data_IF_148129006256
#
_entry.id   IF_148129006256
#
_cell.length_a   1.000
_cell.length_b   1.000
_cell.length_c   1.000
_cell.angle_alpha   90.00
_cell.angle_beta   90.00
_cell.angle_gamma   90.00
#
_symmetry.space_group_name_H-M   'P 1'
#
loop_
_entity.id
_entity.type
_entity.pdbx_description
1 polymer ?
#
# COMPACT_ATOMS: atom_id res chain seq x y z
N UNK A 1 34.54 38.82 43.71
CA UNK A 1 34.84 38.54 42.51
C UNK A 1 33.70 38.06 41.40
N UNK A 2 33.57 39.20 40.12
CA UNK A 2 33.26 38.77 39.12
C UNK A 2 34.01 37.64 37.85
N UNK A 3 33.07 36.29 37.63
CA UNK A 3 34.10 35.49 36.62
C UNK A 3 32.60 35.26 35.71
N UNK A 4 32.65 36.07 33.97
CA UNK A 4 32.02 35.49 33.24
C UNK A 4 32.67 34.65 32.44
N UNK A 5 32.24 33.86 31.75
CA UNK A 5 32.19 33.14 30.57
C UNK A 5 31.25 32.97 29.77
N UNK A 6 31.66 33.20 28.39
CA UNK A 6 30.63 33.57 27.12
C UNK A 6 30.45 32.00 26.50
N UNK A 7 29.28 32.45 25.28
CA UNK A 7 28.94 30.83 24.92
C UNK A 7 29.32 30.83 23.71
N UNK A 8 30.17 29.50 23.41
CA UNK A 8 30.63 29.38 22.11
C UNK A 8 29.97 28.58 21.26
N UNK A 9 29.65 29.47 20.10
CA UNK A 9 28.27 29.10 18.73
C UNK A 9 29.22 28.25 18.18
N UNK A 10 28.48 26.82 17.52
CA UNK A 10 28.76 25.17 17.07
C UNK A 10 27.84 25.97 15.40
N UNK A 11 28.90 26.09 14.67
CA UNK A 11 28.31 25.67 12.82
C UNK A 11 28.64 24.42 12.42
N UNK A 12 27.67 23.66 12.04
CA UNK A 12 28.29 22.82 11.05
C UNK A 12 28.13 22.83 9.78
N UNK A 13 29.26 22.24 9.24
CA UNK A 13 29.88 22.12 7.97
C UNK A 13 29.26 20.83 6.88
N UNK A 14 27.93 21.31 6.32
CA UNK A 14 27.65 19.90 5.77
C UNK A 14 27.91 20.15 4.38
N UNK A 15 29.48 19.24 4.04
CA UNK A 15 29.83 19.10 2.52
C UNK A 15 28.95 18.36 1.95
N UNK A 16 28.61 18.79 0.55
CA UNK A 16 27.96 17.54 -0.35
C UNK A 16 28.73 17.25 -1.63
N UNK A 17 29.12 15.46 -1.39
CA UNK A 17 29.79 15.07 -2.63
C UNK A 17 28.78 14.77 -3.46
N UNK A 18 29.21 15.76 -4.85
CA UNK A 18 28.70 15.60 -6.31
C UNK A 18 29.23 14.57 -6.93
N UNK A 19 28.75 13.49 -7.19
CA UNK A 19 29.27 12.83 -8.60
C UNK A 19 28.56 13.28 -9.71
N UNK A 20 29.43 13.36 -11.11
CA UNK A 20 29.25 13.70 -12.41
C UNK A 20 29.34 12.34 -12.88
N UNK A 21 28.14 11.43 -13.70
CA UNK A 21 28.03 10.75 -14.12
C UNK A 21 28.07 11.64 -15.93
N UNK A 22 29.45 10.76 -16.36
CA UNK A 22 29.25 10.67 -17.99
C UNK A 22 28.25 9.68 -18.69
N UNK A 23 27.79 9.72 -19.53
CA UNK A 23 26.26 8.99 -19.82
C UNK A 23 27.00 8.47 -21.07
N UNK A 24 27.92 7.41 -21.59
CA UNK A 24 27.65 6.36 -23.16
C UNK A 24 26.52 5.92 -23.09
N UNK A 25 25.51 6.32 -24.45
CA UNK A 25 24.39 5.93 -24.86
C UNK A 25 24.65 4.26 -25.63
N UNK A 26 24.42 3.06 -24.53
CA UNK A 26 24.19 1.92 -24.83
C UNK A 26 22.59 1.94 -25.24
N UNK A 27 22.67 1.12 -26.53
CA UNK A 27 21.12 0.73 -26.85
C UNK A 27 20.51 -0.27 -26.09
N UNK A 28 19.73 -0.10 -25.42
CA UNK A 28 19.10 -1.17 -24.26
C UNK A 28 18.53 -2.64 -24.58
N UNK A 29 18.72 -2.96 -24.35
CA UNK A 29 18.37 -4.81 -25.02
C UNK A 29 16.22 -4.20 -24.90
N UNK A 30 15.72 -5.08 -25.50
CA UNK A 30 14.76 -5.29 -25.43
C UNK A 30 14.24 -6.33 -24.52
N UNK A 31 13.55 -5.70 -23.70
CA UNK A 31 13.23 -6.45 -22.32
C UNK A 31 11.34 -7.00 -22.81
N UNK A 32 11.45 -8.56 -22.96
CA UNK A 32 10.24 -9.07 -23.20
C UNK A 32 10.01 -9.28 -21.77
N UNK A 33 7.95 -9.01 -21.80
CA UNK A 33 7.37 -9.06 -20.62
C UNK A 33 6.67 -9.90 -20.31
N UNK A 34 6.80 -10.57 -19.13
CA UNK A 34 5.88 -11.55 -19.12
C UNK A 34 4.78 -11.13 -19.47
N UNK A 35 3.46 -11.92 -19.69
CA UNK A 35 1.85 -11.82 -20.12
C UNK A 35 1.45 -11.43 -18.57
N UNK A 36 0.02 -10.44 -19.32
CA UNK A 36 -0.56 -9.52 -18.07
C UNK A 36 -1.03 -11.06 -17.18
N UNK A 37 -1.23 -10.94 -15.93
CA UNK A 37 -2.01 -12.31 -14.87
C UNK A 37 -3.39 -11.48 -14.87
N UNK A 38 -4.47 -12.46 -15.47
CA UNK A 38 -5.68 -11.94 -15.34
C UNK A 38 -5.96 -12.57 -13.75
N UNK A 39 -6.84 -11.76 -12.74
CA UNK A 39 -6.91 -11.87 -11.23
C UNK A 39 -8.61 -12.61 -11.79
N UNK A 40 -9.38 -13.60 -11.15
CA UNK A 40 -9.89 -13.95 -10.90
C UNK A 40 -10.79 -13.32 -9.98
N UNK A 41 -12.20 -13.13 -10.46
CA UNK A 41 -13.30 -12.45 -9.48
C UNK A 41 -13.87 -13.13 -8.34
N UNK A 42 -14.23 -14.25 -8.71
CA UNK A 42 -14.59 -15.52 -8.03
C UNK A 42 -14.39 -15.43 -6.03
N UNK A 43 -15.48 -15.25 -5.58
CA UNK A 43 -15.30 -15.54 -4.05
C UNK A 43 -14.51 -13.87 -4.13
N UNK A 44 -15.15 -12.64 -4.76
CA UNK A 44 -14.71 -11.82 -4.45
C UNK A 44 -15.61 -10.74 -4.22
N UNK A 45 -16.97 -11.03 -4.64
CA UNK A 45 -18.14 -10.36 -5.08
C UNK A 45 -18.95 -9.29 -3.86
N UNK A 46 -18.37 -9.65 -2.61
CA UNK A 46 -18.52 -8.57 -1.52
C UNK A 46 -17.66 -8.09 -1.66
N UNK A 47 -16.60 -7.80 -2.33
CA UNK A 47 -15.57 -6.32 -1.90
C UNK A 47 -14.78 -6.13 -3.61
N UNK A 48 -14.62 -6.84 -4.43
CA UNK A 48 -15.08 -6.04 -5.95
C UNK A 48 -15.98 -4.96 -5.95
N UNK A 49 -15.96 -3.59 -6.75
CA UNK A 49 -17.11 -2.68 -6.89
C UNK A 49 -17.45 -1.87 -5.64
N UNK A 50 -17.52 -2.26 -4.58
CA UNK A 50 -17.33 -1.97 -3.09
C UNK A 50 -17.05 -0.52 -2.68
N UNK A 51 -17.69 0.62 -2.03
CA UNK A 51 -17.25 1.70 -1.46
C UNK A 51 -16.46 1.12 -0.27
N UNK A 52 -14.84 2.23 0.40
CA UNK A 52 -14.74 1.63 1.42
C UNK A 52 -15.51 1.54 2.59
N UNK A 53 -16.84 2.69 2.52
CA UNK A 53 -17.97 2.34 3.66
C UNK A 53 -18.27 1.04 4.01
N UNK A 54 -18.33 0.32 3.32
CA UNK A 54 -18.99 -1.27 2.94
C UNK A 54 -17.69 -1.78 4.11
N UNK A 55 -16.56 -1.76 2.88
CA UNK A 55 -15.53 -2.42 3.17
C UNK A 55 -15.14 -2.33 4.93
N UNK A 56 -14.70 -1.45 5.11
CA UNK A 56 -14.74 -0.97 7.05
C UNK A 56 -15.96 -1.73 7.63
N UNK A 57 -17.26 -1.51 7.28
CA UNK A 57 -18.36 -2.60 8.00
C UNK A 57 -18.10 -3.83 7.82
N UNK A 58 -17.95 -4.51 6.31
CA UNK A 58 -17.58 -6.23 6.93
C UNK A 58 -16.17 -6.51 7.23
N UNK A 59 -14.90 -5.69 7.33
CA UNK A 59 -13.85 -5.99 8.67
C UNK A 59 -13.82 -5.10 9.36
N UNK A 60 -14.40 -4.07 9.94
CA UNK A 60 -13.75 -3.54 11.14
C UNK A 60 -12.78 -2.10 10.56
N UNK A 61 -12.39 -1.65 11.49
CA UNK A 61 -11.11 -0.71 11.33
C UNK A 61 -9.67 -1.16 10.53
N UNK A 62 -9.58 -1.04 9.61
CA UNK A 62 -7.93 -0.92 8.88
C UNK A 62 -7.03 -0.61 9.81
N UNK A 63 -5.99 -1.54 9.81
CA UNK A 63 -4.79 -1.22 10.52
C UNK A 63 -4.29 -0.33 9.40
N UNK A 64 -4.01 -0.41 8.56
CA UNK A 64 -3.79 0.97 7.20
C UNK A 64 -4.56 1.70 6.73
N UNK A 65 -4.59 2.87 6.27
CA UNK A 65 -5.44 4.05 5.59
C UNK A 65 -4.05 4.71 4.59
N UNK A 66 -4.39 4.33 3.15
CA UNK A 66 -2.95 5.36 2.87
C UNK A 66 -3.82 5.96 1.90
N UNK A 67 -3.63 7.38 1.10
CA UNK A 67 -4.30 8.05 0.41
C UNK A 67 -3.29 8.71 -0.74
N UNK A 68 -2.93 8.57 -2.00
CA UNK A 68 -2.05 8.96 -3.01
C UNK A 68 -3.25 9.32 -3.87
N UNK A 69 -3.30 11.17 -4.05
CA UNK A 69 -4.21 11.33 -5.10
C UNK A 69 -5.55 11.05 -4.89
N UNK A 70 -5.82 10.43 -5.98
CA UNK A 70 -7.21 9.82 -5.80
C UNK A 70 -7.58 8.34 -5.48
N UNK A 71 -6.29 7.69 -5.21
CA UNK A 71 -6.36 6.47 -5.06
C UNK A 71 -6.41 6.16 -3.39
N UNK A 72 -6.75 5.36 -2.92
CA UNK A 72 -7.00 4.99 -1.51
C UNK A 72 -6.78 3.28 -1.09
N UNK A 73 -6.15 3.11 -0.23
CA UNK A 73 -5.78 1.93 -0.30
C UNK A 73 -5.72 1.69 1.63
N UNK A 74 -6.54 0.57 1.78
CA UNK A 74 -6.69 0.12 3.16
C UNK A 74 -6.12 -1.38 3.09
N UNK A 75 -5.50 -1.45 4.58
CA UNK A 75 -4.69 -2.57 5.09
C UNK A 75 -5.66 -3.20 6.16
N UNK A 76 -6.01 -4.68 6.21
CA UNK A 76 -6.65 -5.77 7.36
C UNK A 76 -6.02 -6.73 7.33
N UNK A 77 -5.45 -7.04 8.65
CA UNK A 77 -4.98 -8.07 8.73
C UNK A 77 -5.78 -9.15 9.73
N UNK A 78 -5.61 -10.41 9.82
CA UNK A 78 -6.17 -11.12 10.45
C UNK A 78 -4.72 -12.77 10.86
N UNK A 79 -5.12 -13.41 11.90
CA UNK A 79 -4.52 -14.51 11.81
C UNK A 79 -3.85 -15.95 10.72
N UNK A 80 -4.39 -15.68 9.40
CA UNK A 80 -4.45 -16.28 8.55
C UNK A 80 -3.58 -15.78 7.56
N UNK A 81 -3.98 -13.93 7.05
CA UNK A 81 -3.36 -13.02 5.58
C UNK A 81 -3.59 -11.76 6.13
N UNK A 82 -2.90 -10.84 5.42
CA UNK A 82 -3.15 -9.45 5.13
C UNK A 82 -3.61 -9.43 3.99
N UNK A 83 -4.77 -8.47 3.96
CA UNK A 83 -5.36 -8.22 3.13
C UNK A 83 -5.06 -6.79 2.89
N UNK A 84 -4.85 -6.25 1.64
CA UNK A 84 -4.83 -5.02 0.97
C UNK A 84 -6.05 -4.70 -0.06
N UNK A 85 -6.70 -3.23 -0.02
CA UNK A 85 -8.41 -3.51 -0.54
C UNK A 85 -7.54 -1.80 -1.23
N UNK A 86 -7.65 -1.88 -2.64
CA UNK A 86 -7.16 -0.76 -3.28
C UNK A 86 -8.50 -0.05 -3.97
N UNK A 87 -8.79 1.11 -3.90
CA UNK A 87 -9.26 2.05 -4.17
C UNK A 87 -9.25 2.94 -5.02
N UNK A 88 -9.96 3.05 -6.34
CA UNK A 88 -10.02 4.18 -7.51
C UNK A 88 -11.25 4.35 -7.54
N UNK A 89 -11.57 5.49 -8.03
CA UNK A 89 -12.80 6.59 -8.87
C UNK A 89 -12.90 5.88 -10.50
N UNK A 90 -14.23 5.20 -10.61
CA UNK A 90 -15.37 5.19 -11.75
C UNK A 90 -14.98 5.67 -12.45
N UNK A 91 -14.57 5.38 -13.68
CA UNK A 91 -15.02 6.43 -15.52
C UNK A 91 -16.15 7.17 -15.32
N UNK A 92 -16.08 8.33 -15.35
CA UNK A 92 -16.99 9.39 -15.27
C UNK A 92 -16.90 10.03 -13.56
N UNK A 93 -16.20 9.62 -12.60
CA UNK A 93 -16.09 10.07 -11.21
C UNK A 93 -16.80 9.48 -10.18
N UNK A 94 -16.83 10.19 -9.24
CA UNK A 94 -17.85 9.37 -8.19
C UNK A 94 -16.71 8.92 -7.16
N UNK A 95 -17.46 8.17 -6.20
CA UNK A 95 -16.63 7.63 -4.32
C UNK A 95 -15.92 6.76 -5.33
N UNK A 96 -14.28 6.30 -4.75
CA UNK A 96 -13.47 5.53 -5.05
C UNK A 96 -14.12 4.01 -4.53
N UNK A 97 -14.12 3.03 -5.17
CA UNK A 97 -14.57 1.60 -5.63
C UNK A 97 -13.34 0.90 -5.01
N UNK A 98 -13.78 -0.01 -4.78
CA UNK A 98 -12.54 -1.23 -4.85
C UNK A 98 -12.49 -1.76 -6.41
N UNK A 99 -11.39 -1.76 -7.16
CA UNK A 99 -11.02 -2.66 -8.32
C UNK A 99 -10.15 -3.39 -8.33
N UNK A 100 -9.13 -3.43 -7.17
CA UNK A 100 -8.23 -4.85 -7.02
C UNK A 100 -8.03 -5.06 -5.41
N UNK A 101 -7.96 -6.43 -4.78
CA UNK A 101 -6.99 -6.84 -3.67
C UNK A 101 -6.03 -7.51 -3.79
N UNK A 102 -4.75 -7.20 -2.90
CA UNK A 102 -4.16 -8.45 -2.74
C UNK A 102 -4.25 -9.07 -1.83
N UNK A 103 -3.70 -10.43 -1.32
CA UNK A 103 -3.82 -11.01 -0.14
C UNK A 103 -2.45 -11.47 -0.06
N UNK A 104 -1.58 -11.72 1.25
CA UNK A 104 -0.67 -12.41 1.62
C UNK A 104 -0.79 -12.95 2.77
N UNK A 105 0.20 -13.60 3.30
CA UNK A 105 0.93 -14.28 5.01
C UNK A 105 1.35 -13.11 5.34
N UNK A 106 1.38 -13.13 6.53
CA UNK A 106 1.95 -12.34 7.95
C UNK A 106 3.72 -12.34 7.40
N UNK A 107 3.65 -12.81 6.59
CA UNK A 107 5.90 -13.52 5.87
C UNK A 107 5.89 -12.95 4.89
N UNK A 108 5.01 -12.39 4.09
CA UNK A 108 4.59 -11.69 2.49
C UNK A 108 4.21 -12.39 1.54
N UNK A 109 4.54 -13.55 1.72
CA UNK A 109 3.95 -14.44 0.55
C UNK A 109 3.05 -14.70 0.03
N UNK A 110 2.52 -14.29 -0.89
CA UNK A 110 0.87 -14.54 -1.96
C UNK A 110 0.30 -15.84 -1.04
N UNK A 111 -0.93 -14.79 -1.16
CA UNK A 111 -2.40 -16.09 -0.12
C UNK A 111 -3.24 -15.88 -0.98
N UNK A 112 -4.07 -16.91 -1.42
CA UNK A 112 -5.76 -16.90 -2.01
C UNK A 112 -6.54 -15.34 -1.66
N UNK A 113 -6.73 -14.76 -2.21
CA UNK A 113 -7.47 -13.39 -2.17
C UNK A 113 -9.10 -13.63 -1.54
N UNK A 114 -9.65 -14.67 -2.01
CA UNK A 114 -10.92 -15.20 -2.03
C UNK A 114 -10.83 -15.36 -0.64
N UNK A 115 -10.21 -16.40 0.02
CA UNK A 115 -9.47 -17.37 1.34
C UNK A 115 -9.37 -16.01 2.46
N UNK A 116 -8.84 -15.00 1.86
CA UNK A 116 -8.43 -13.95 3.34
C UNK A 116 -9.59 -13.48 3.12
N UNK A 117 -9.97 -12.80 1.75
CA UNK A 117 -11.51 -11.97 2.66
C UNK A 117 -12.83 -13.40 3.18
N UNK A 118 -12.77 -14.28 3.03
CA UNK A 118 -13.65 -15.18 3.91
C UNK A 118 -13.30 -15.63 5.38
N UNK A 119 -11.08 -15.20 5.45
CA UNK A 119 -10.97 -15.99 6.46
C UNK A 119 -11.29 -14.74 7.56
N UNK A 120 -11.15 -13.49 6.98
CA UNK A 120 -10.97 -12.05 7.73
C UNK A 120 -12.72 -11.97 8.08
N UNK A 121 -13.55 -11.97 7.58
CA UNK A 121 -14.90 -11.80 7.61
C UNK A 121 -15.67 -12.59 8.88
N UNK A 122 -14.91 -13.85 9.00
CA UNK A 122 -15.21 -14.38 10.31
C UNK A 122 -14.84 -14.47 11.48
N UNK A 123 -13.52 -13.79 11.09
CA UNK A 123 -13.13 -12.91 12.35
C UNK A 123 -13.39 -12.20 12.69
N UNK A 124 -14.06 -11.10 12.17
CA UNK A 124 -14.40 -9.89 12.61
C UNK A 124 -15.70 -10.08 13.71
N UNK A 125 -16.27 -11.28 12.82
CA UNK A 125 -17.97 -11.69 13.63
C UNK A 125 -17.77 -12.36 14.85
N UNK A 126 -16.28 -12.66 15.16
CA UNK A 126 -15.66 -12.86 16.36
C UNK A 126 -15.36 -11.91 17.73
N UNK A 127 -15.66 -10.97 16.86
CA UNK A 127 -14.73 -9.70 18.20
C UNK A 127 -16.00 -8.97 18.39
#
# INVERSE_FOLDING_TARGET
>A
MKLQIAPLLLLPILGACVAKTEGTATTAPRVQLPPPRVYSVVGLETVIGRTARVIEAQFGRPELDVREGSARKLQFSGPACVLDVYFYPPRGGGDPIVIHVDARLPDGRDFDRASCVAALGKATQHR
#
